data_IF_675344545993
#
_entry.id   IF_675344545993
#
_cell.length_a   1.000
_cell.length_b   1.000
_cell.length_c   1.000
_cell.angle_alpha   90.00
_cell.angle_beta   90.00
_cell.angle_gamma   90.00
#
_symmetry.space_group_name_H-M   'P 1'
#
loop_
_entity.id
_entity.type
_entity.pdbx_description
1 polymer ?
#
# COMPACT_ATOMS: atom_id res chain seq x y z
N UNK A 1 60.81 -43.82 -73.47
CA UNK A 1 60.55 -42.31 -72.59
C UNK A 1 58.64 -41.85 -72.96
N UNK A 2 58.50 -41.30 -74.90
CA UNK A 2 57.42 -40.47 -75.24
C UNK A 2 56.09 -41.58 -74.72
N UNK A 3 55.87 -42.71 -74.49
CA UNK A 3 54.43 -42.91 -73.93
C UNK A 3 54.56 -42.84 -72.29
N UNK A 4 54.92 -42.29 -71.64
CA UNK A 4 54.71 -41.87 -70.60
C UNK A 4 54.35 -40.79 -70.05
N UNK A 5 55.06 -39.82 -70.77
CA UNK A 5 54.54 -38.39 -71.22
C UNK A 5 53.10 -38.25 -71.95
N UNK A 6 52.92 -38.95 -72.72
CA UNK A 6 51.63 -38.87 -73.19
C UNK A 6 50.52 -39.05 -72.23
N UNK A 7 50.80 -40.16 -71.62
CA UNK A 7 49.96 -40.50 -70.74
C UNK A 7 49.94 -39.72 -69.29
N UNK A 8 50.94 -39.07 -68.44
CA UNK A 8 50.92 -38.00 -68.04
C UNK A 8 50.06 -36.80 -68.06
N UNK A 9 50.19 -36.25 -69.44
CA UNK A 9 49.54 -35.09 -70.24
C UNK A 9 48.30 -35.48 -70.39
N UNK A 10 47.43 -36.70 -70.53
CA UNK A 10 46.21 -36.96 -70.35
C UNK A 10 45.44 -37.12 -69.09
N UNK A 11 46.52 -37.67 -67.89
CA UNK A 11 45.97 -37.56 -67.06
C UNK A 11 45.41 -36.07 -66.33
N UNK A 12 46.52 -34.99 -67.07
CA UNK A 12 46.51 -33.84 -66.30
C UNK A 12 45.58 -33.37 -67.17
N UNK A 13 45.00 -33.65 -68.37
CA UNK A 13 43.91 -32.82 -69.01
C UNK A 13 42.82 -33.04 -67.81
N UNK A 14 42.54 -34.52 -67.79
CA UNK A 14 41.50 -35.61 -67.20
C UNK A 14 40.87 -34.12 -65.47
N UNK A 15 42.40 -34.13 -64.99
CA UNK A 15 42.25 -33.76 -63.90
C UNK A 15 41.97 -32.22 -63.70
N UNK A 16 42.41 -31.08 -64.85
CA UNK A 16 42.29 -29.91 -65.24
C UNK A 16 40.54 -29.89 -65.62
N UNK A 17 40.13 -30.86 -66.44
CA UNK A 17 38.85 -30.91 -66.68
C UNK A 17 37.61 -31.04 -65.32
N UNK A 18 38.08 -31.78 -64.73
CA UNK A 18 37.37 -32.20 -63.49
C UNK A 18 37.29 -31.02 -62.43
N UNK A 19 38.84 -30.60 -62.47
CA UNK A 19 38.43 -29.21 -61.20
C UNK A 19 37.82 -28.35 -61.79
N UNK A 20 37.52 -27.86 -63.75
CA UNK A 20 37.09 -27.27 -64.38
C UNK A 20 35.61 -27.37 -63.66
N UNK A 21 34.92 -28.38 -64.23
CA UNK A 21 34.07 -28.87 -63.81
C UNK A 21 33.27 -28.55 -62.41
N UNK A 22 33.74 -29.15 -61.55
CA UNK A 22 33.91 -28.71 -60.05
C UNK A 22 33.49 -27.29 -60.02
N UNK A 23 34.45 -26.43 -60.27
CA UNK A 23 34.35 -25.06 -59.90
C UNK A 23 33.18 -24.24 -60.70
N UNK A 24 32.74 -24.77 -61.87
CA UNK A 24 31.78 -24.50 -62.61
C UNK A 24 30.30 -24.82 -62.03
N UNK A 25 30.35 -25.75 -61.31
CA UNK A 25 29.06 -26.34 -60.33
C UNK A 25 28.99 -25.52 -59.03
N UNK A 26 30.30 -25.39 -58.37
CA UNK A 26 30.25 -24.37 -57.37
C UNK A 26 29.21 -22.78 -57.65
N UNK A 27 30.33 -22.13 -58.63
CA UNK A 27 30.03 -21.01 -59.57
C UNK A 27 28.50 -20.71 -59.54
N UNK A 28 27.55 -22.17 -60.23
CA UNK A 28 26.33 -22.09 -60.71
C UNK A 28 25.41 -22.36 -59.31
N UNK A 29 25.95 -22.95 -58.41
CA UNK A 29 25.31 -23.39 -56.75
C UNK A 29 25.31 -21.79 -56.40
N UNK A 30 26.64 -20.98 -55.73
CA UNK A 30 27.19 -19.86 -55.62
C UNK A 30 25.99 -18.96 -55.90
N UNK A 31 25.93 -18.87 -57.41
CA UNK A 31 25.41 -17.65 -58.61
C UNK A 31 23.41 -17.73 -58.25
N UNK A 32 23.11 -18.91 -58.23
CA UNK A 32 21.58 -19.52 -57.76
C UNK A 32 21.06 -19.12 -56.54
N UNK A 33 22.41 -19.33 -55.30
CA UNK A 33 22.01 -18.68 -53.87
C UNK A 33 22.27 -17.35 -53.72
N UNK A 34 23.13 -16.58 -54.63
CA UNK A 34 22.77 -15.03 -54.27
C UNK A 34 21.91 -14.59 -54.98
N UNK A 35 21.16 -15.30 -56.34
CA UNK A 35 19.83 -14.22 -57.04
C UNK A 35 18.75 -14.95 -55.81
N UNK A 36 18.97 -15.99 -54.96
CA UNK A 36 17.78 -16.29 -53.96
C UNK A 36 17.94 -15.26 -53.06
N UNK A 37 18.80 -15.42 -52.38
CA UNK A 37 19.29 -13.80 -51.20
C UNK A 37 19.09 -12.57 -51.60
N UNK A 38 19.11 -12.05 -52.79
CA UNK A 38 18.71 -10.85 -53.43
C UNK A 38 17.17 -10.64 -53.44
N UNK A 39 16.33 -11.69 -53.86
CA UNK A 39 15.10 -12.06 -53.69
C UNK A 39 14.41 -11.94 -52.66
N UNK A 40 15.18 -12.44 -51.64
CA UNK A 40 14.58 -12.93 -49.88
C UNK A 40 15.04 -11.92 -49.35
N UNK A 41 15.86 -10.81 -49.42
CA UNK A 41 16.56 -10.05 -48.44
C UNK A 41 15.90 -8.82 -48.61
N UNK A 42 15.18 -8.30 -49.57
CA UNK A 42 14.55 -6.91 -49.37
C UNK A 42 12.75 -7.49 -48.71
N UNK A 43 12.39 -8.69 -48.82
CA UNK A 43 10.98 -8.61 -48.37
C UNK A 43 10.96 -8.87 -47.02
N UNK A 44 12.20 -9.82 -45.80
CA UNK A 44 12.90 -10.20 -44.75
C UNK A 44 12.96 -8.55 -44.47
N UNK A 45 13.49 -7.52 -44.94
CA UNK A 45 13.85 -5.95 -44.55
C UNK A 45 12.37 -5.61 -44.55
N UNK A 46 11.54 -6.01 -45.57
CA UNK A 46 9.58 -5.23 -45.36
C UNK A 46 9.41 -5.86 -43.93
N UNK A 47 9.04 -7.10 -44.27
CA UNK A 47 8.78 -7.48 -43.07
C UNK A 47 8.84 -7.76 -41.27
N UNK A 48 10.71 -7.04 -41.63
CA UNK A 48 11.22 -6.62 -39.88
C UNK A 48 10.40 -5.04 -39.94
N UNK A 49 10.54 -4.31 -41.03
CA UNK A 49 10.05 -2.91 -40.67
C UNK A 49 8.83 -2.76 -40.40
N UNK A 50 7.56 -3.75 -40.96
CA UNK A 50 6.37 -4.09 -40.60
C UNK A 50 6.30 -4.33 -39.17
N UNK A 51 6.80 -5.47 -38.70
CA UNK A 51 6.87 -5.81 -37.52
C UNK A 51 7.32 -5.08 -36.55
N UNK A 52 8.07 -4.14 -36.91
CA UNK A 52 8.73 -3.03 -35.84
C UNK A 52 7.81 -2.02 -35.66
N UNK A 53 7.28 -1.40 -36.78
CA UNK A 53 5.99 -0.52 -37.04
C UNK A 53 5.07 -1.09 -35.86
N UNK A 54 4.55 -2.21 -36.59
CA UNK A 54 3.40 -2.92 -35.45
C UNK A 54 3.91 -3.34 -33.62
N UNK A 55 4.74 -3.06 -33.43
CA UNK A 55 5.52 -3.28 -32.03
C UNK A 55 5.76 -2.12 -31.03
N UNK A 56 5.86 -0.80 -32.45
CA UNK A 56 6.10 0.37 -31.94
C UNK A 56 4.25 0.90 -31.63
N UNK A 57 3.76 0.60 -32.95
CA UNK A 57 2.16 1.04 -32.30
C UNK A 57 1.73 0.35 -30.96
N UNK A 58 1.68 -1.04 -31.02
CA UNK A 58 1.30 -1.43 -29.97
C UNK A 58 2.20 -1.20 -28.19
N UNK A 59 2.99 -0.73 -28.52
CA UNK A 59 3.76 -0.45 -27.12
C UNK A 59 3.15 1.47 -26.90
N UNK A 60 3.33 1.80 -27.62
CA UNK A 60 3.03 3.15 -27.55
C UNK A 60 1.12 3.78 -27.11
N UNK A 61 0.40 2.43 -27.23
CA UNK A 61 -0.97 2.35 -27.17
C UNK A 61 -0.71 1.70 -25.47
N UNK A 62 -0.29 0.66 -25.41
CA UNK A 62 -0.57 0.25 -24.08
C UNK A 62 0.50 1.37 -22.57
N UNK A 63 1.59 2.01 -23.90
CA UNK A 63 1.88 3.45 -22.72
C UNK A 63 1.74 4.54 -22.04
N UNK A 64 0.59 4.75 -23.27
CA UNK A 64 -0.19 5.85 -23.09
C UNK A 64 -1.62 5.18 -22.21
N UNK A 65 -1.68 3.73 -22.05
CA UNK A 65 -3.41 3.20 -21.16
C UNK A 65 -2.50 3.68 -19.76
N UNK A 66 -1.37 3.06 -19.52
CA UNK A 66 -0.70 3.05 -18.26
C UNK A 66 -0.34 4.77 -17.58
N UNK A 67 -0.04 5.32 -18.95
CA UNK A 67 0.39 6.98 -18.24
C UNK A 67 -1.07 7.33 -17.37
N UNK A 68 -1.76 7.08 -17.86
CA UNK A 68 -3.58 7.49 -17.26
C UNK A 68 -3.35 7.25 -16.03
N UNK A 69 -3.40 5.86 -15.63
CA UNK A 69 -3.56 5.08 -13.94
C UNK A 69 -2.16 5.59 -13.33
N UNK A 70 -1.00 5.71 -13.83
CA UNK A 70 -0.32 6.63 -13.27
C UNK A 70 -0.10 8.16 -12.90
N UNK A 71 -1.21 8.41 -13.47
CA UNK A 71 -1.46 10.47 -13.33
C UNK A 71 -2.72 9.87 -11.96
N UNK A 72 -3.53 9.02 -11.88
CA UNK A 72 -4.20 8.75 -11.17
C UNK A 72 -3.47 8.37 -9.52
N UNK A 73 -2.44 7.41 -9.91
CA UNK A 73 -2.55 7.18 -8.50
C UNK A 73 -1.02 8.18 -7.96
N UNK A 74 -0.70 8.97 -8.67
CA UNK A 74 0.38 9.92 -8.44
C UNK A 74 -0.93 11.40 -7.52
N UNK A 75 -1.55 11.60 -8.41
CA UNK A 75 -2.34 12.68 -7.80
C UNK A 75 -3.18 12.11 -6.52
N UNK A 76 -3.02 10.59 -6.49
CA UNK A 76 -3.96 10.07 -5.18
C UNK A 76 -3.35 10.30 -3.85
N UNK A 77 -1.57 10.48 -4.30
CA UNK A 77 -0.74 10.68 -3.09
C UNK A 77 0.02 12.35 -2.54
N UNK A 78 -0.05 13.17 -4.60
CA UNK A 78 0.60 14.42 -3.94
C UNK A 78 -0.67 15.07 -4.45
N UNK A 79 -1.80 15.13 -3.73
CA UNK A 79 -2.80 16.07 -4.07
C UNK A 79 -2.16 17.80 -4.44
N UNK A 80 -2.62 18.19 -5.46
CA UNK A 80 -2.46 19.62 -5.89
C UNK A 80 -1.12 19.87 -6.26
N UNK A 81 0.13 19.17 -6.04
CA UNK A 81 1.13 19.37 -6.32
C UNK A 81 1.92 19.99 -7.48
N UNK A 82 1.01 19.79 -8.91
CA UNK A 82 1.40 20.61 -10.13
C UNK A 82 1.54 19.95 -11.14
N UNK A 83 1.83 18.25 -10.77
CA UNK A 83 2.08 17.56 -11.99
C UNK A 83 1.05 17.44 -12.53
N UNK A 84 0.95 18.18 -13.81
CA UNK A 84 -0.68 17.78 -14.76
C UNK A 84 -0.36 16.61 -15.19
N UNK A 85 0.57 15.80 -16.17
CA UNK A 85 0.65 15.16 -16.92
C UNK A 85 1.88 13.85 -16.71
N UNK A 86 1.66 12.74 -16.80
CA UNK A 86 2.91 11.68 -16.75
C UNK A 86 2.66 11.03 -18.46
N UNK A 87 4.02 11.30 -18.68
CA UNK A 87 4.03 10.44 -20.37
C UNK A 87 5.01 9.56 -20.56
N UNK A 88 4.57 8.24 -20.88
CA UNK A 88 5.73 7.15 -21.02
C UNK A 88 5.81 7.02 -22.39
N UNK A 89 7.19 7.14 -22.76
CA UNK A 89 7.39 6.53 -24.48
C UNK A 89 8.60 5.87 -24.52
N UNK A 90 8.75 5.19 -25.35
CA UNK A 90 10.06 4.25 -25.78
C UNK A 90 11.23 5.08 -25.90
N UNK A 91 12.60 5.50 -25.60
CA UNK A 91 13.65 6.16 -25.97
C UNK A 91 13.77 5.58 -27.43
N UNK A 92 13.64 6.46 -28.39
CA UNK A 92 14.10 6.03 -30.00
C UNK A 92 15.45 5.78 -29.97
N UNK A 93 16.11 6.30 -28.79
CA UNK A 93 18.18 6.08 -28.81
C UNK A 93 18.51 5.41 -28.45
N UNK A 94 17.72 4.36 -27.75
CA UNK A 94 18.49 3.53 -26.69
C UNK A 94 17.27 2.09 -26.36
N UNK A 95 18.07 1.36 -26.78
CA UNK A 95 17.19 -0.24 -27.02
C UNK A 95 16.47 -0.13 -25.38
N UNK A 96 15.33 -0.77 -25.36
CA UNK A 96 14.44 -1.33 -24.01
C UNK A 96 14.85 -0.34 -23.06
N UNK A 97 14.44 1.37 -22.76
CA UNK A 97 14.90 2.50 -22.45
C UNK A 97 13.23 2.87 -22.06
N UNK A 98 12.86 3.09 -21.18
CA UNK A 98 11.47 4.32 -21.13
C UNK A 98 12.16 5.38 -20.98
N UNK A 99 12.02 6.61 -21.42
CA UNK A 99 11.63 7.56 -21.37
C UNK A 99 9.85 8.54 -20.74
N UNK A 100 10.52 9.20 -19.60
CA UNK A 100 9.58 10.04 -18.84
C UNK A 100 9.35 11.37 -18.48
N UNK A 101 8.15 11.51 -19.80
CA UNK A 101 7.67 13.06 -19.60
C UNK A 101 7.15 13.13 -18.78
N UNK A 102 7.15 14.66 -18.27
CA UNK A 102 5.83 15.35 -16.87
C UNK A 102 5.52 16.66 -17.56
N UNK A 103 4.03 17.50 -17.46
CA UNK A 103 3.53 18.66 -17.48
C UNK A 103 3.91 19.13 -16.25
N UNK A 104 4.59 20.50 -15.49
CA UNK A 104 4.30 20.99 -14.67
C UNK A 104 3.80 22.31 -14.83
N UNK A 105 3.25 23.03 -14.29
CA UNK A 105 2.57 24.25 -14.49
C UNK A 105 2.74 25.02 -15.99
N UNK A 106 1.93 24.01 -16.90
CA UNK A 106 1.72 24.14 -18.35
C UNK A 106 2.72 24.15 -19.06
N UNK A 107 3.93 23.70 -18.47
CA UNK A 107 5.23 23.71 -19.75
C UNK A 107 5.36 21.68 -19.33
N UNK A 108 5.75 21.40 -20.32
CA UNK A 108 5.27 20.32 -21.07
C UNK A 108 6.80 19.35 -21.29
N UNK A 109 7.15 18.36 -21.36
CA UNK A 109 8.37 17.22 -21.83
C UNK A 109 9.22 17.39 -20.97
N UNK A 110 9.03 17.89 -19.25
CA UNK A 110 10.25 17.83 -18.28
C UNK A 110 10.41 17.12 -17.88
N UNK A 111 11.95 16.35 -17.72
CA UNK A 111 11.95 15.09 -16.61
C UNK A 111 11.61 15.65 -15.36
N UNK A 112 10.85 14.49 -14.94
CA UNK A 112 10.70 14.32 -13.82
C UNK A 112 11.72 14.61 -12.87
N UNK A 113 13.33 13.79 -12.87
CA UNK A 113 14.48 14.27 -12.23
C UNK A 113 15.05 15.17 -12.56
N UNK A 114 14.37 16.38 -12.52
CA UNK A 114 14.84 17.73 -12.91
C UNK A 114 14.15 18.58 -12.15
N UNK A 115 12.87 18.10 -11.29
CA UNK A 115 12.07 18.98 -10.78
C UNK A 115 11.44 18.33 -9.79
N UNK A 116 11.20 16.95 -9.35
CA UNK A 116 11.15 16.67 -8.27
C UNK A 116 11.98 16.17 -7.37
N UNK A 117 11.48 16.21 -5.72
CA UNK A 117 12.24 15.45 -4.82
C UNK A 117 12.59 13.83 -5.01
N UNK A 118 13.69 13.32 -4.48
CA UNK A 118 13.60 11.88 -3.73
C UNK A 118 12.42 10.81 -3.76
N UNK A 119 11.74 11.52 -2.64
CA UNK A 119 9.94 11.11 -2.07
C UNK A 119 9.33 11.03 -3.60
N UNK A 120 8.98 12.48 -3.94
CA UNK A 120 8.14 12.26 -5.36
C UNK A 120 8.51 11.22 -6.60
N UNK A 121 9.95 11.33 -6.27
CA UNK A 121 10.45 10.00 -7.46
C UNK A 121 10.24 8.51 -7.00
N UNK A 122 10.59 8.23 -6.10
CA UNK A 122 10.10 7.28 -5.47
C UNK A 122 8.68 6.94 -5.28
N UNK A 123 7.92 7.92 -5.24
CA UNK A 123 5.94 7.70 -5.27
C UNK A 123 5.94 7.38 -6.87
N UNK A 124 6.59 8.25 -7.69
CA UNK A 124 6.13 7.83 -9.29
C UNK A 124 7.00 6.37 -9.68
N UNK A 125 7.96 6.04 -9.13
CA UNK A 125 8.05 4.72 -9.64
C UNK A 125 7.69 3.51 -9.28
N UNK A 126 7.04 4.15 -7.76
CA UNK A 126 5.90 2.78 -7.13
C UNK A 126 4.67 3.15 -8.11
N UNK A 127 4.10 4.14 -8.30
CA UNK A 127 2.66 4.63 -9.02
C UNK A 127 3.06 3.65 -10.78
N UNK A 128 4.13 3.99 -11.30
CA UNK A 128 4.72 3.18 -12.32
C UNK A 128 4.90 1.40 -12.48
N UNK A 129 5.11 0.79 -11.27
CA UNK A 129 4.80 -0.25 -11.01
C UNK A 129 3.71 -0.88 -10.79
N UNK A 130 3.02 -0.32 -10.26
CA UNK A 130 1.73 -0.33 -9.67
C UNK A 130 1.12 -0.96 -10.73
N UNK A 131 1.13 0.40 -11.57
CA UNK A 131 -0.05 0.50 -13.27
C UNK A 131 0.72 -0.66 -13.85
N UNK A 132 1.92 -1.17 -14.47
CA UNK A 132 2.37 -2.31 -15.17
C UNK A 132 2.09 -3.78 -14.56
N UNK A 133 2.13 -3.83 -12.89
CA UNK A 133 1.46 -5.14 -12.18
C UNK A 133 0.24 -5.08 -12.77
N UNK A 134 -0.81 -3.98 -12.74
CA UNK A 134 -2.37 -4.63 -13.61
C UNK A 134 -2.34 -4.19 -14.55
N UNK A 135 -1.67 -4.15 -15.37
CA UNK A 135 -1.61 -4.88 -16.94
C UNK A 135 -2.33 -6.03 -17.54
N UNK A 136 -2.12 -7.20 -16.73
CA UNK A 136 -2.31 -7.90 -17.13
C UNK A 136 -2.32 -9.73 -16.18
N UNK A 137 -3.74 -9.47 -15.88
CA UNK A 137 -4.04 -10.73 -14.86
C UNK A 137 -3.69 -10.64 -13.53
N UNK A 138 -4.34 -9.00 -13.12
CA UNK A 138 -3.92 -8.87 -11.23
C UNK A 138 -4.59 -9.77 -10.58
N UNK A 139 -5.67 -10.64 -10.81
CA UNK A 139 -6.54 -11.33 -9.71
C UNK A 139 -6.20 -12.42 -9.73
N UNK A 140 -4.29 -13.33 -10.99
CA UNK A 140 -3.50 -14.15 -10.67
C UNK A 140 -2.60 -13.93 -10.35
N UNK A 141 -2.42 -12.41 -10.05
CA UNK A 141 -0.76 -11.34 -9.14
C UNK A 141 -0.72 -11.67 -8.16
N UNK A 142 0.40 -11.97 -7.46
CA UNK A 142 1.07 -12.07 -6.18
C UNK A 142 1.99 -10.47 -6.46
N UNK A 143 0.93 -9.37 -5.77
CA UNK A 143 1.99 -8.04 -5.76
C UNK A 143 3.29 -8.57 -4.35
N UNK A 144 4.84 -8.00 -4.96
CA UNK A 144 5.60 -8.11 -3.46
C UNK A 144 6.06 -7.05 -3.66
N UNK A 145 5.97 -6.01 -2.44
CA UNK A 145 6.40 -4.66 -2.19
C UNK A 145 7.78 -4.61 -0.95
N UNK A 146 8.65 -4.80 -0.84
CA UNK A 146 9.81 -4.57 -0.08
C UNK A 146 10.12 -3.58 0.24
N UNK A 147 9.82 -2.66 1.52
CA UNK A 147 10.18 -1.83 2.16
C UNK A 147 10.13 0.03 1.27
N UNK A 148 9.22 -0.53 0.28
CA UNK A 148 8.87 0.96 -0.88
C UNK A 148 8.17 2.40 0.06
N UNK A 149 8.24 2.36 1.50
CA UNK A 149 7.84 3.64 2.15
C UNK A 149 8.78 4.27 2.79
N UNK A 150 9.90 3.77 2.74
CA UNK A 150 11.52 4.06 3.98
C UNK A 150 11.38 5.91 3.05
N UNK A 151 11.76 6.51 1.92
CA UNK A 151 11.70 7.15 1.49
C UNK A 151 11.03 8.50 1.02
N UNK A 152 9.44 7.87 1.30
CA UNK A 152 7.88 8.75 1.78
C UNK A 152 8.12 10.28 2.29
N UNK A 153 7.75 11.08 2.23
CA UNK A 153 7.72 12.03 3.42
C UNK A 153 6.40 11.94 4.04
N UNK A 154 6.57 12.45 5.36
CA UNK A 154 5.53 11.85 6.17
C UNK A 154 4.50 12.38 6.39
N UNK A 155 3.89 13.59 5.58
CA UNK A 155 2.45 14.28 4.79
C UNK A 155 1.83 13.34 4.04
N UNK A 156 2.68 12.55 3.19
CA UNK A 156 2.42 12.18 1.63
C UNK A 156 1.93 10.27 2.67
N UNK A 157 3.01 9.87 3.15
CA UNK A 157 2.32 8.34 3.99
C UNK A 157 0.57 7.86 3.94
N UNK A 158 0.69 8.75 4.70
CA UNK A 158 -0.89 8.31 5.16
C UNK A 158 -2.00 8.14 3.98
N UNK A 159 -1.73 9.16 2.74
CA UNK A 159 -2.39 8.48 1.38
C UNK A 159 -1.73 7.56 0.64
N UNK A 160 -0.77 7.78 0.53
CA UNK A 160 0.33 6.53 0.02
C UNK A 160 -0.24 5.48 0.72
N UNK A 161 -0.57 4.79 1.91
CA UNK A 161 -1.07 3.63 2.69
C UNK A 161 -2.23 3.77 2.21
N UNK A 162 -3.39 4.21 1.87
CA UNK A 162 -4.68 4.52 1.50
C UNK A 162 -4.80 4.04 -0.07
N UNK A 163 -3.65 4.53 -0.80
CA UNK A 163 -3.80 4.34 -2.21
C UNK A 163 -3.43 2.67 -2.08
N UNK A 164 -2.61 2.03 -1.25
CA UNK A 164 -1.92 1.01 -1.82
C UNK A 164 -2.85 -0.12 -1.04
N UNK A 165 -3.95 0.17 0.13
CA UNK A 165 -5.14 -0.69 0.26
C UNK A 165 -6.14 -0.78 -0.70
N UNK A 166 -6.49 0.55 -1.33
CA UNK A 166 -7.36 0.37 -2.43
C UNK A 166 -6.52 -0.60 -3.71
N UNK A 167 -5.18 -0.44 -4.37
CA UNK A 167 -4.92 -1.09 -5.38
C UNK A 167 -4.76 -2.29 -4.96
N UNK A 168 -4.01 -2.96 -3.40
CA UNK A 168 -3.95 -4.67 -3.30
C UNK A 168 -5.16 -4.84 -3.44
N UNK A 169 -6.07 -4.64 -3.47
CA UNK A 169 -7.89 -5.35 -3.17
C UNK A 169 -7.56 -5.78 -4.97
N UNK A 170 -7.24 -5.42 -5.72
CA UNK A 170 -6.56 -6.12 -7.26
C UNK A 170 -6.23 -7.32 -7.45
N UNK A 171 -5.23 -6.85 -6.92
CA UNK A 171 -4.63 -8.46 -6.63
C UNK A 171 -4.62 -9.76 -5.88
N UNK A 172 -4.36 -10.73 -6.44
CA UNK A 172 -4.38 -11.90 -5.37
C UNK A 172 -3.89 -12.02 -4.29
N UNK A 173 -3.45 -11.63 -4.06
CA UNK A 173 -2.44 -10.82 -2.71
C UNK A 173 -1.40 -10.12 -3.12
N UNK A 174 -1.27 -9.11 -1.86
CA UNK A 174 -0.32 -8.32 -1.86
C UNK A 174 0.89 -8.33 -0.35
N UNK A 175 2.09 -8.54 -0.77
CA UNK A 175 2.63 -8.78 0.48
C UNK A 175 3.58 -7.67 0.12
N UNK A 176 3.57 -6.37 1.51
CA UNK A 176 4.00 -5.60 1.97
C UNK A 176 5.27 -5.54 2.99
N UNK A 177 6.54 -5.75 3.35
CA UNK A 177 7.77 -5.81 3.69
C UNK A 177 7.53 -4.26 4.27
N UNK A 178 7.77 -3.66 5.97
CA UNK A 178 8.41 -2.48 6.22
C UNK A 178 8.59 -2.78 7.53
N UNK A 179 9.84 -1.59 7.85
CA UNK A 179 10.15 -1.03 8.86
C UNK A 179 9.62 0.02 9.47
N UNK A 180 8.53 0.45 8.66
CA UNK A 180 7.92 2.13 9.02
C UNK A 180 6.82 1.52 9.94
N UNK A 181 6.76 2.21 11.36
CA UNK A 181 6.04 2.13 12.35
C UNK A 181 4.51 2.96 12.08
N UNK A 182 3.91 3.48 11.17
CA UNK A 182 2.77 3.87 11.36
C UNK A 182 1.82 2.79 10.48
N UNK A 183 2.46 1.82 10.01
CA UNK A 183 1.47 0.73 9.79
C UNK A 183 1.14 0.08 10.60
N UNK A 184 1.91 0.06 11.48
CA UNK A 184 2.05 -0.88 12.64
C UNK A 184 0.44 -0.05 13.55
N UNK A 185 0.71 1.19 13.67
CA UNK A 185 -0.15 1.96 14.59
C UNK A 185 -1.78 1.40 14.04
N UNK A 186 -1.76 2.01 12.36
CA UNK A 186 -2.31 1.64 11.90
C UNK A 186 -3.57 0.42 11.80
N UNK A 187 -2.63 -0.19 12.11
CA UNK A 187 -3.83 -1.99 12.49
C UNK A 187 -4.25 -2.20 13.62
N UNK A 188 -3.06 -1.60 15.08
CA UNK A 188 -3.22 -1.43 16.21
C UNK A 188 -4.80 -0.64 16.41
N UNK A 189 -4.77 0.33 15.69
CA UNK A 189 -6.36 0.99 15.82
C UNK A 189 -7.00 0.53 14.99
N UNK A 190 -7.26 -0.22 14.38
CA UNK A 190 -8.31 -0.79 13.33
C UNK A 190 -8.55 -0.14 12.09
N UNK A 191 -7.84 0.68 11.75
CA UNK A 191 -8.16 1.22 10.78
C UNK A 191 -7.59 0.67 9.58
N UNK A 192 -7.48 -0.28 9.54
CA UNK A 192 -7.51 -1.47 8.94
C UNK A 192 -8.54 -2.80 8.84
N UNK A 193 -9.52 -3.12 7.64
CA UNK A 193 -10.63 -3.56 7.43
C UNK A 193 -10.00 -5.00 8.27
N UNK A 194 -10.30 -5.67 9.48
CA UNK A 194 -9.76 -6.93 9.66
C UNK A 194 -10.32 -8.23 9.06
N UNK A 195 -9.76 -8.90 8.71
CA UNK A 195 -9.51 -10.30 8.10
C UNK A 195 -9.34 -9.74 5.93
N UNK A 196 -8.64 -8.96 5.78
CA UNK A 196 -7.96 -8.89 4.46
C UNK A 196 -6.65 -8.55 4.99
N UNK A 197 -6.65 -8.01 5.75
CA UNK A 197 -5.08 -7.58 6.21
C UNK A 197 -4.23 -8.77 7.29
N UNK A 198 -3.26 -9.43 7.16
CA UNK A 198 -2.84 -9.98 8.38
C UNK A 198 -1.08 -9.42 8.46
N UNK A 199 -0.94 -9.21 9.69
CA UNK A 199 0.61 -8.82 9.81
C UNK A 199 1.35 -9.46 10.73
N UNK A 200 2.43 -9.79 10.44
CA UNK A 200 3.71 -10.61 10.51
C UNK A 200 4.48 -9.64 11.02
N UNK A 201 5.01 -9.38 12.87
CA UNK A 201 6.34 -9.07 12.93
C UNK A 201 7.38 -9.33 13.34
N UNK A 202 8.72 -9.50 12.62
CA UNK A 202 9.94 -9.59 12.30
C UNK A 202 10.40 -9.67 13.67
N UNK A 203 10.75 -10.11 14.92
CA UNK A 203 11.24 -10.29 16.29
C UNK A 203 12.52 -10.34 16.05
N UNK A 204 13.33 -10.82 17.53
CA UNK A 204 14.91 -10.42 17.61
C UNK A 204 14.95 -12.08 16.59
N UNK A 205 16.07 -11.53 15.33
CA UNK A 205 17.03 -13.10 15.58
C UNK A 205 17.96 -13.37 16.27
N UNK A 206 18.16 -14.76 16.91
CA UNK A 206 19.11 -15.53 17.28
C UNK A 206 19.89 -16.52 16.51
N UNK A 207 21.16 -16.92 16.52
CA UNK A 207 21.47 -17.92 15.51
C UNK A 207 21.38 -19.35 16.83
N UNK A 208 20.68 -19.55 17.77
CA UNK A 208 20.14 -20.57 18.22
C UNK A 208 18.72 -20.94 18.08
N UNK A 209 17.13 -19.68 18.55
CA UNK A 209 16.61 -19.80 17.99
C UNK A 209 15.79 -19.59 16.83
N UNK A 210 17.01 -19.22 15.51
CA UNK A 210 16.15 -18.33 14.33
C UNK A 210 15.61 -16.85 14.31
N UNK A 211 14.54 -16.78 13.50
CA UNK A 211 13.99 -15.51 13.53
C UNK A 211 12.49 -15.72 14.28
N UNK A 212 12.63 -14.46 15.34
CA UNK A 212 10.76 -15.06 16.62
C UNK A 212 9.92 -14.42 15.44
N UNK A 213 8.73 -15.34 14.85
CA UNK A 213 7.46 -14.57 14.00
C UNK A 213 6.68 -14.30 15.28
N UNK A 214 5.76 -12.41 15.14
CA UNK A 214 4.86 -12.72 15.90
C UNK A 214 4.03 -11.74 14.82
N UNK A 215 2.69 -13.08 15.73
CA UNK A 215 1.35 -11.76 14.72
C UNK A 215 0.79 -11.02 15.09
N UNK A 216 0.70 -9.49 14.55
CA UNK A 216 0.43 -8.49 15.04
C UNK A 216 -0.44 -8.69 15.20
N UNK A 217 -1.60 -8.48 16.52
CA UNK A 217 -3.29 -8.05 16.14
C UNK A 217 -3.66 -6.82 16.49
N UNK A 218 -4.98 -6.64 16.68
CA UNK A 218 -5.27 -5.00 16.70
C UNK A 218 -5.26 -4.65 18.60
N UNK A 219 -5.03 -3.51 18.66
CA UNK A 219 -4.40 -3.52 19.90
C UNK A 219 -6.03 -3.50 21.18
N UNK A 220 -7.18 -3.52 20.54
CA UNK A 220 -8.08 -3.69 21.00
C UNK A 220 -8.41 -5.23 21.44
N UNK A 221 -8.62 -5.84 20.41
CA UNK A 221 -8.64 -7.67 20.00
C UNK A 221 -7.35 -8.30 21.64
N UNK A 222 -6.32 -7.31 21.50
CA UNK A 222 -5.22 -7.86 22.72
C UNK A 222 -6.39 -7.49 24.16
N UNK A 223 -6.79 -6.16 24.25
CA UNK A 223 -7.03 -6.12 25.47
C UNK A 223 -8.10 -6.92 25.29
N UNK A 224 -9.49 -7.51 24.76
CA UNK A 224 -10.02 -8.24 24.71
C UNK A 224 -9.70 -9.97 25.29
N UNK A 225 -8.54 -10.34 24.78
CA UNK A 225 -7.91 -11.73 25.01
C UNK A 225 -7.49 -11.79 26.42
N UNK A 226 -6.71 -10.47 26.99
CA UNK A 226 -6.50 -10.08 27.90
C UNK A 226 -7.39 -10.28 29.04
N UNK A 227 -8.35 -9.40 29.01
CA UNK A 227 -10.07 -9.37 29.36
C UNK A 227 -10.47 -11.01 29.95
N UNK A 228 -10.36 -12.14 28.45
CA UNK A 228 -10.68 -12.92 28.59
C UNK A 228 -9.57 -14.33 29.37
N UNK A 229 -8.39 -13.87 29.94
CA UNK A 229 -7.75 -14.97 30.90
C UNK A 229 -8.11 -14.92 32.26
N UNK A 230 -7.62 -16.39 32.62
CA UNK A 230 -8.20 -16.88 33.79
C UNK A 230 -7.07 -17.31 34.79
N UNK A 231 -6.68 -16.92 35.36
CA UNK A 231 -7.48 -15.37 36.08
C UNK A 231 -6.44 -14.17 35.03
N UNK A 232 -7.18 -13.22 34.75
CA UNK A 232 -6.74 -12.14 34.25
C UNK A 232 -5.57 -11.29 34.87
N UNK A 233 -4.05 -11.07 34.05
CA UNK A 233 -3.80 -10.21 34.42
C UNK A 233 -4.20 -8.50 34.47
N UNK A 234 -4.65 -8.31 35.82
CA UNK A 234 -4.48 -6.87 36.20
C UNK A 234 -3.74 -5.60 35.33
N UNK A 235 -2.81 -5.72 35.55
CA UNK A 235 -1.50 -4.80 35.21
C UNK A 235 -1.34 -4.94 33.70
N UNK A 236 -1.32 -5.57 33.27
CA UNK A 236 -1.61 -5.84 31.69
C UNK A 236 -2.54 -5.17 31.03
N UNK A 237 -4.03 -5.96 31.68
CA UNK A 237 -5.44 -4.96 31.13
C UNK A 237 -4.90 -3.01 31.17
N UNK A 238 -4.89 -2.77 32.31
CA UNK A 238 -5.01 -1.34 32.64
C UNK A 238 -3.46 -0.87 31.61
N UNK A 239 -2.57 -1.20 31.66
CA UNK A 239 -1.45 -0.65 30.82
C UNK A 239 -1.98 -0.23 29.63
N UNK A 240 -2.37 -1.72 28.85
CA UNK A 240 -3.07 -2.19 27.23
C UNK A 240 -4.58 -0.96 27.19
N UNK A 241 -5.30 -1.09 28.37
CA UNK A 241 -6.61 -0.36 28.30
C UNK A 241 -6.37 1.16 28.42
N UNK A 242 -4.84 1.81 28.82
CA UNK A 242 -4.79 2.71 29.17
C UNK A 242 -4.77 3.38 27.79
N UNK A 243 -3.32 2.84 27.33
CA UNK A 243 -3.02 3.56 25.62
C UNK A 243 -3.89 3.48 24.75
N UNK A 244 -4.86 2.52 24.83
CA UNK A 244 -6.04 2.31 23.87
C UNK A 244 -7.02 3.83 24.06
N UNK A 245 -7.48 4.38 25.29
CA UNK A 245 -8.30 5.35 25.83
C UNK A 245 -7.35 6.51 25.47
N UNK A 246 -6.12 6.53 25.87
CA UNK A 246 -5.49 8.02 25.13
C UNK A 246 -5.88 8.00 23.92
N UNK A 247 -5.45 7.22 22.42
CA UNK A 247 -5.64 7.18 21.32
C UNK A 247 -7.01 7.67 21.07
N UNK A 248 -8.14 6.80 21.54
CA UNK A 248 -9.46 6.95 21.16
C UNK A 248 -9.87 8.70 21.75
N UNK A 249 -9.25 8.89 22.99
CA UNK A 249 -9.47 10.42 23.57
C UNK A 249 -8.95 11.63 22.36
N UNK A 250 -7.54 11.41 22.01
CA UNK A 250 -6.75 11.59 21.35
C UNK A 250 -7.73 12.10 19.42
N UNK A 251 -8.60 10.91 19.34
CA UNK A 251 -9.23 10.91 17.85
C UNK A 251 -10.61 11.54 18.80
N UNK A 252 -11.25 11.66 19.42
CA UNK A 252 -12.48 12.04 19.89
C UNK A 252 -12.46 14.13 20.02
N UNK A 253 -10.81 14.06 20.54
CA UNK A 253 -10.36 15.57 20.92
C UNK A 253 -9.99 16.47 19.22
N UNK A 254 -9.16 15.70 18.47
CA UNK A 254 -9.24 15.94 16.86
C UNK A 254 -10.66 16.11 16.32
N UNK A 255 -11.22 14.99 16.69
CA UNK A 255 -12.67 15.02 15.45
C UNK A 255 -13.39 16.34 15.80
N UNK A 256 -13.67 16.85 17.06
CA UNK A 256 -14.30 17.64 17.61
C UNK A 256 -14.04 19.07 17.99
N UNK A 257 -12.31 19.21 17.53
CA UNK A 257 -11.53 20.25 17.66
C UNK A 257 -11.72 20.74 19.30
N UNK A 258 -11.50 20.09 19.99
CA UNK A 258 -11.84 20.41 21.56
C UNK A 258 -10.47 20.98 21.87
N UNK A 259 -10.46 21.96 22.22
CA UNK A 259 -9.36 22.68 23.19
C UNK A 259 -8.54 21.76 24.06
N UNK A 260 -7.28 21.71 23.54
CA UNK A 260 -6.49 21.00 24.57
C UNK A 260 -5.42 21.68 25.03
N UNK A 261 -4.91 21.69 26.11
CA UNK A 261 -4.01 22.19 26.42
C UNK A 261 -2.53 22.41 26.22
N UNK A 262 -2.25 23.82 25.33
CA UNK A 262 -0.90 23.92 24.95
C UNK A 262 0.16 23.10 25.68
N UNK A 263 0.98 22.38 25.36
CA UNK A 263 2.32 21.78 26.06
C UNK A 263 4.00 22.29 25.29
N UNK A 264 4.83 22.54 25.67
CA UNK A 264 6.43 22.53 25.08
C UNK A 264 6.32 21.23 24.25
N UNK A 265 6.32 19.99 25.07
CA UNK A 265 6.78 18.81 24.30
C UNK A 265 5.62 18.07 23.28
N UNK A 266 4.03 19.01 23.36
CA UNK A 266 3.33 18.53 22.66
C UNK A 266 2.76 17.02 23.04
N UNK A 267 2.63 16.64 24.10
CA UNK A 267 2.43 15.51 24.99
C UNK A 267 1.19 15.85 25.97
N UNK A 268 -0.10 15.05 25.58
CA UNK A 268 -0.86 14.89 26.11
C UNK A 268 -1.36 13.88 26.92
N UNK A 269 -1.48 13.91 28.15
CA UNK A 269 -2.01 12.90 29.39
C UNK A 269 -3.61 12.67 29.03
N UNK A 270 -3.77 11.47 29.57
CA UNK A 270 -5.34 10.87 29.85
C UNK A 270 -6.41 12.37 30.28
N UNK A 271 -5.59 12.76 31.41
CA UNK A 271 -6.72 13.73 32.39
C UNK A 271 -6.85 15.18 30.86
N UNK A 272 -5.64 15.14 30.28
CA UNK A 272 -5.78 16.65 29.09
C UNK A 272 -6.89 16.42 28.58
N UNK A 273 -6.90 15.22 27.79
CA UNK A 273 -7.67 14.88 26.51
C UNK A 273 -9.03 14.20 27.06
N UNK A 274 -9.45 14.17 28.83
CA UNK A 274 -10.66 14.04 29.06
C UNK A 274 -11.25 15.23 29.68
N UNK A 275 -10.48 16.26 30.04
CA UNK A 275 -10.88 17.61 30.89
C UNK A 275 -10.89 18.44 29.35
N UNK A 276 -10.60 18.36 27.71
CA UNK A 276 -10.72 18.94 26.64
C UNK A 276 -11.93 18.52 26.17
N UNK A 277 -12.80 17.45 26.63
CA UNK A 277 -13.98 17.45 26.22
C UNK A 277 -15.62 17.59 26.75
N UNK A 278 -15.94 18.80 26.28
CA UNK A 278 -16.59 19.23 27.21
C UNK A 278 -17.76 18.92 27.74
N UNK A 279 -18.69 18.92 29.01
CA UNK A 279 -20.02 18.30 29.70
C UNK A 279 -20.84 18.01 28.45
N UNK A 280 -21.16 19.71 27.84
CA UNK A 280 -22.06 19.08 27.07
C UNK A 280 -21.73 18.37 25.36
N UNK A 281 -20.80 18.31 25.34
CA UNK A 281 -20.18 17.58 23.87
C UNK A 281 -20.46 15.78 24.71
N UNK A 282 -19.96 15.92 25.97
CA UNK A 282 -20.16 14.55 26.51
C UNK A 282 -21.33 13.90 26.15
N UNK A 283 -22.50 14.79 26.74
CA UNK A 283 -23.69 14.52 26.48
C UNK A 283 -24.59 13.95 25.56
N UNK A 284 -23.79 15.06 24.42
CA UNK A 284 -24.01 14.69 22.60
C UNK A 284 -23.58 13.52 22.00
N UNK A 285 -22.03 12.55 22.78
CA UNK A 285 -21.78 11.53 21.71
C UNK A 285 -22.23 10.60 22.16
N UNK A 286 -22.84 9.95 20.93
CA UNK A 286 -23.29 8.79 20.54
C UNK A 286 -22.93 8.39 19.12
N UNK A 287 -22.72 6.78 19.00
CA UNK A 287 -23.00 6.13 17.90
C UNK A 287 -24.13 5.51 17.29
N UNK A 288 -24.58 5.41 16.50
CA UNK A 288 -25.51 4.76 15.44
C UNK A 288 -24.89 4.17 14.72
N UNK A 289 -25.77 2.92 14.48
CA UNK A 289 -25.15 1.46 13.67
C UNK A 289 -26.48 1.46 12.86
N UNK A 290 -26.28 1.99 11.73
CA UNK A 290 -27.66 1.72 10.59
C UNK A 290 -27.59 1.06 9.46
N UNK A 291 -28.54 0.12 9.12
CA UNK A 291 -28.58 -0.36 8.08
C UNK A 291 -28.97 0.59 6.73
N UNK A 292 -27.91 0.25 5.76
CA UNK A 292 -28.01 1.37 4.43
C UNK A 292 -29.08 0.39 3.35
N UNK A 293 -29.77 1.33 2.04
CA UNK A 293 -29.84 0.48 0.87
C UNK A 293 -28.94 0.30 0.20
N UNK A 294 -29.14 -0.01 -0.80
CA UNK A 294 -27.97 -0.31 -2.02
C UNK A 294 -27.32 1.07 -2.84
N UNK A 295 -28.15 2.09 -2.41
CA UNK A 295 -27.61 3.44 -2.57
C UNK A 295 -27.28 4.47 -1.59
N UNK A 296 -26.40 3.84 -0.31
CA UNK A 296 -26.21 4.33 0.99
C UNK A 296 -27.09 4.78 1.71
N UNK A 297 -28.43 5.34 1.67
CA UNK A 297 -29.84 5.47 2.90
C UNK A 297 -30.07 5.00 3.71
N UNK A 298 -29.87 5.06 4.76
CA UNK A 298 -30.54 4.92 6.08
C UNK A 298 -31.75 4.49 6.04
N UNK A 299 -31.67 3.48 6.51
CA UNK A 299 -32.93 2.41 6.39
C UNK A 299 -33.60 2.14 7.92
N UNK A 300 -32.81 1.86 8.77
CA UNK A 300 -33.20 1.27 10.12
C UNK A 300 -31.60 1.93 10.97
N UNK A 301 -32.24 1.85 12.20
CA UNK A 301 -31.13 2.03 13.28
C UNK A 301 -31.05 1.25 14.28
N UNK A 302 -30.19 0.41 13.82
CA UNK A 302 -30.25 -0.87 14.64
C UNK A 302 -29.50 -0.90 15.95
N UNK A 303 -29.09 0.12 16.22
CA UNK A 303 -27.91 0.06 17.53
C UNK A 303 -27.57 1.14 17.85
N UNK A 304 -28.02 1.98 18.88
CA UNK A 304 -27.65 3.80 19.60
C UNK A 304 -26.76 3.22 21.21
N UNK A 305 -25.21 4.00 20.91
CA UNK A 305 -25.03 3.98 21.89
C UNK A 305 -24.52 4.84 22.71
N UNK A 306 -24.72 5.75 23.93
CA UNK A 306 -24.28 6.64 24.23
C UNK A 306 -22.98 6.57 24.98
N UNK A 307 -22.32 7.69 24.53
CA UNK A 307 -20.26 7.28 24.87
C UNK A 307 -20.39 8.37 26.12
N UNK A 308 -21.36 9.21 26.28
CA UNK A 308 -20.94 10.39 27.36
C UNK A 308 -21.15 9.32 28.99
N UNK A 309 -21.94 8.48 28.93
CA UNK A 309 -22.07 7.43 30.36
C UNK A 309 -20.47 6.52 30.53
N UNK A 310 -20.40 5.97 29.33
CA UNK A 310 -18.97 5.28 29.24
C UNK A 310 -17.82 6.40 29.63
N UNK A 311 -17.20 7.47 29.19
CA UNK A 311 -16.44 8.58 29.74
C UNK A 311 -16.41 8.75 30.80
N UNK A 312 -17.76 8.70 31.34
CA UNK A 312 -17.66 9.42 32.79
C UNK A 312 -17.57 8.70 33.44
N UNK A 313 -17.86 6.90 33.52
CA UNK A 313 -17.59 5.91 34.19
C UNK A 313 -16.30 5.79 34.14
N UNK A 314 -15.17 5.92 32.48
CA UNK A 314 -13.86 5.76 32.66
C UNK A 314 -12.89 7.00 33.35
N UNK A 315 -13.84 7.77 33.57
CA UNK A 315 -13.10 9.21 34.14
C UNK A 315 -13.07 8.73 35.89
N UNK A 316 -13.85 8.37 36.33
CA UNK A 316 -14.48 7.98 37.20
C UNK A 316 -13.56 6.70 37.95
N UNK A 317 -13.07 6.21 37.25
CA UNK A 317 -11.85 4.60 37.45
C UNK A 317 -10.68 5.01 36.65
N UNK A 318 -10.26 6.15 35.96
CA UNK A 318 -9.04 6.08 35.71
C UNK A 318 -8.15 6.18 36.35
N UNK A 319 -8.26 6.41 37.91
CA UNK A 319 -7.12 6.23 38.75
C UNK A 319 -6.73 4.64 39.01
N UNK A 320 -7.66 4.22 38.40
CA UNK A 320 -7.00 2.64 38.55
C UNK A 320 -5.90 2.08 37.65
N UNK A 321 -5.63 3.12 36.25
CA UNK A 321 -4.70 2.71 35.82
C UNK A 321 -3.31 3.30 36.07
N UNK A 322 -3.31 4.44 36.53
CA UNK A 322 -2.20 5.05 37.41
C UNK A 322 -1.42 4.32 38.63
N UNK A 323 -2.23 3.49 39.19
CA UNK A 323 -1.62 2.58 40.28
C UNK A 323 -1.40 1.09 39.85
N UNK A 324 -2.51 0.21 39.12
CA UNK A 324 -1.90 -1.16 38.53
C UNK A 324 -1.10 -0.51 36.87
N UNK A 325 -1.47 0.26 36.08
CA UNK A 325 -0.75 0.01 34.81
C UNK A 325 1.01 0.93 34.79
N UNK A 326 0.89 2.22 35.92
CA UNK A 326 2.23 2.87 35.35
C UNK A 326 2.99 3.54 36.55
N UNK A 327 2.54 3.13 37.98
CA UNK A 327 3.11 3.45 38.88
C UNK A 327 2.90 2.85 40.22
N UNK A 328 3.69 2.70 41.20
CA UNK A 328 3.58 2.03 42.50
C UNK A 328 3.24 3.65 43.58
N UNK A 329 1.86 3.50 43.90
CA UNK A 329 1.51 4.52 44.87
C UNK A 329 0.84 3.37 46.18
N UNK A 330 1.09 4.50 47.33
CA UNK A 330 0.38 3.89 48.12
C UNK A 330 -0.87 3.36 48.17
N UNK A 331 -1.85 4.50 47.50
CA UNK A 331 -3.39 3.87 46.76
C UNK A 331 -3.53 2.44 46.52
N UNK A 332 -2.39 1.65 45.89
CA UNK A 332 -2.48 0.28 45.16
C UNK A 332 -3.00 -0.42 46.77
N UNK A 333 -3.56 -0.58 47.69
CA UNK A 333 -3.41 -1.13 48.35
C UNK A 333 -5.43 -0.66 48.81
N UNK A 334 -5.92 -0.08 48.44
CA UNK A 334 -7.37 0.47 48.45
C UNK A 334 -8.17 0.45 47.19
N UNK A 335 -7.44 0.05 46.00
CA UNK A 335 -7.93 -0.52 44.70
C UNK A 335 -7.93 -2.07 44.86
N UNK A 336 -9.78 -2.70 44.20
CA UNK A 336 -9.42 -4.08 44.16
C UNK A 336 -9.08 -4.21 42.42
N UNK A 337 -8.56 -5.64 42.46
CA UNK A 337 -8.36 -6.03 41.35
C UNK A 337 -9.42 -5.75 39.75
N UNK A 338 -10.34 -5.83 40.53
CA UNK A 338 -12.23 -5.77 40.08
C UNK A 338 -11.96 -3.91 39.39
N UNK A 339 -11.56 -3.00 40.18
CA UNK A 339 -11.28 -1.48 39.12
C UNK A 339 -10.66 -1.87 38.27
N UNK A 340 -9.08 -2.49 38.40
CA UNK A 340 -8.66 -2.45 37.32
C UNK A 340 -9.46 -3.47 36.02
N UNK A 341 -9.95 -4.05 36.17
CA UNK A 341 -10.51 -5.03 35.26
C UNK A 341 -12.17 -4.07 34.60
N UNK A 342 -13.11 -3.79 35.64
CA UNK A 342 -13.81 -2.69 35.23
C UNK A 342 -13.58 -1.25 34.27
N UNK A 343 -12.34 -1.12 34.64
CA UNK A 343 -11.12 0.22 34.04
C UNK A 343 -11.32 -0.64 32.48
N UNK A 344 -10.72 -1.59 32.25
CA UNK A 344 -10.32 -2.60 30.70
C UNK A 344 -11.86 -2.78 29.93
N UNK A 345 -12.69 -3.30 30.98
CA UNK A 345 -14.21 -3.39 30.40
C UNK A 345 -15.05 -1.90 29.87
N UNK A 346 -14.82 -0.98 30.24
CA UNK A 346 -14.99 0.75 30.31
C UNK A 346 -14.85 1.08 28.98
N UNK A 347 -13.05 0.65 28.67
CA UNK A 347 -12.26 1.21 27.72
C UNK A 347 -13.16 0.05 26.44
N UNK A 348 -13.08 -1.29 26.55
CA UNK A 348 -13.34 -1.91 25.67
C UNK A 348 -14.64 -1.64 24.98
N UNK A 349 -15.66 -1.38 25.85
CA UNK A 349 -16.79 -0.97 25.56
C UNK A 349 -16.66 0.59 24.67
N UNK A 350 -16.63 1.28 25.04
CA UNK A 350 -16.04 2.36 24.11
C UNK A 350 -14.80 2.11 22.53
N UNK A 351 -14.44 1.26 22.40
CA UNK A 351 -14.07 1.02 21.46
C UNK A 351 -14.97 0.18 20.72
N UNK A 352 -15.51 -0.71 21.47
CA UNK A 352 -16.86 -1.62 20.42
C UNK A 352 -17.87 -0.77 19.84
N UNK A 353 -18.06 0.30 20.44
CA UNK A 353 -18.70 1.68 19.99
C UNK A 353 -18.08 2.05 19.03
N UNK A 354 -16.79 2.29 18.89
CA UNK A 354 -16.69 3.31 18.41
C UNK A 354 -15.77 2.56 16.97
N UNK A 355 -15.50 1.63 16.74
CA UNK A 355 -13.95 0.33 15.47
C UNK A 355 -14.98 -0.47 15.30
N UNK A 356 -15.50 -0.92 14.43
CA UNK A 356 -15.47 -2.09 13.42
C UNK A 356 -14.68 -3.25 13.50
N UNK A 357 -14.76 -4.32 13.63
CA UNK A 357 -13.52 -5.06 13.38
C UNK A 357 -13.76 -5.48 11.52
N UNK A 358 -14.56 -5.04 10.76
CA UNK A 358 -13.85 -4.83 9.77
C UNK A 358 -14.01 -3.67 8.48
N UNK A 359 -14.73 -2.45 9.18
CA UNK A 359 -14.06 -0.93 8.92
C UNK A 359 -13.12 -0.52 9.58
N UNK A 360 -12.80 -0.74 10.85
CA UNK A 360 -11.82 -0.09 11.52
C UNK A 360 -12.03 1.45 12.21
N UNK A 361 -11.30 2.34 12.15
CA UNK A 361 -11.45 3.51 12.84
C UNK A 361 -12.11 4.34 11.63
N UNK A 362 -12.93 5.34 11.30
CA UNK A 362 -13.09 6.26 10.88
C UNK A 362 -11.91 7.12 10.30
N UNK A 363 -12.25 7.19 8.93
CA UNK A 363 -10.83 8.43 8.86
C UNK A 363 -11.18 9.73 8.93
N UNK A 364 -9.47 10.61 9.41
CA UNK A 364 -9.33 11.61 9.64
C UNK A 364 -10.27 12.83 8.60
N UNK A 365 -10.08 12.23 7.68
CA UNK A 365 -10.45 13.48 6.53
C UNK A 365 -11.93 13.03 6.18
N UNK A 366 -12.72 12.16 6.72
CA UNK A 366 -14.03 11.82 6.57
C UNK A 366 -14.83 12.28 7.61
N UNK A 367 -16.21 12.67 7.43
CA UNK A 367 -16.68 13.07 8.47
C UNK A 367 -17.33 11.93 9.36
N UNK A 368 -17.70 11.92 10.11
CA UNK A 368 -18.51 11.38 11.04
C UNK A 368 -19.41 10.34 11.23
N UNK A 369 -19.02 9.82 9.96
CA UNK A 369 -19.98 8.27 9.13
C UNK A 369 -18.61 7.42 8.86
N UNK A 370 -19.19 6.07 8.66
CA UNK A 370 -17.82 5.39 8.03
C UNK A 370 -18.79 3.95 8.19
N UNK A 371 -18.76 3.54 6.82
CA UNK A 371 -19.72 1.98 6.24
C UNK A 371 -18.72 0.89 6.20
N UNK A 372 -19.34 -0.02 6.42
CA UNK A 372 -19.01 -1.52 6.39
C UNK A 372 -20.21 -2.19 5.78
N UNK A 373 -20.15 -2.95 4.60
CA UNK A 373 -21.12 -3.22 3.65
C UNK A 373 -22.11 -2.69 4.12
N UNK A 374 -23.25 -3.47 4.16
CA UNK A 374 -24.52 -2.89 4.32
C UNK A 374 -24.79 -2.04 5.83
N UNK A 375 -23.73 -1.71 6.50
CA UNK A 375 -24.05 -0.98 7.75
C UNK A 375 -23.68 0.25 7.63
N UNK A 376 -23.69 1.42 8.15
CA UNK A 376 -23.43 2.69 8.47
C UNK A 376 -23.16 3.08 9.78
N UNK A 377 -22.13 3.35 10.37
CA UNK A 377 -21.66 3.93 11.94
C UNK A 377 -21.59 5.29 11.72
N UNK A 378 -22.43 6.38 12.46
CA UNK A 378 -22.54 7.48 12.61
C UNK A 378 -21.82 8.00 14.20
N UNK A 379 -21.17 8.75 14.15
CA UNK A 379 -20.72 9.80 15.35
C UNK A 379 -21.48 10.44 15.87
N UNK A 380 -22.11 10.86 16.67
CA UNK A 380 -22.78 12.42 16.93
C UNK A 380 -21.71 13.29 17.72
N UNK A 381 -22.31 14.57 18.37
CA UNK A 381 -22.90 15.43 17.10
C UNK A 381 -22.18 15.01 15.66
N UNK A 382 -23.10 15.09 14.82
CA UNK A 382 -22.23 15.07 13.22
C UNK A 382 -21.72 16.23 12.72
N UNK A 383 -20.51 16.51 12.20
CA UNK A 383 -19.64 18.09 11.38
C UNK A 383 -20.77 18.25 10.97
N UNK A 384 -20.88 19.44 10.69
CA UNK A 384 -21.45 19.80 9.51
C UNK A 384 -19.88 19.46 8.37
N UNK A 385 -20.11 19.26 7.13
CA UNK A 385 -18.83 19.70 6.29
C UNK A 385 -18.40 20.52 5.88
#
# INVERSE_FOLDING_TARGET
>A
MQWKTARDRRADRKSFVATVKSALATYRQNFDEQEALNTLLPKLADALEIAETERHAFTDEMLSAISVDIGRLYEAVHVGEGLEKISLALDPKRRASLDIGSSFEGKTGLPPQAYLSESHLDTLGLCIFLALAALDDPEGTILVLDDVLASVDEPHVERLIEMLYEEAEKFRHCIITTHYRPWKHRLQWGWLKNGQVQFVELGRWSNVEGLSLIQAIPDVEKLRSFLAEIPPDVQTVCAKAGYILEAALNFLTLQYECPCPRKPDGRHTLRDYIQSISKKLRDALRVEVVKVDGSGNAIVIEREVKLGPIVNEIERIAEARNVFGCHFKELSFDLLDQDGLAFGYQVLALMDALTDQSAGWPSKQQTDHWTTGDKTRRLYPLRRP
#
